data_IF_430767248727
#
_entry.id   IF_430767248727
#
_cell.length_a   1.000
_cell.length_b   1.000
_cell.length_c   1.000
_cell.angle_alpha   90.00
_cell.angle_beta   90.00
_cell.angle_gamma   90.00
#
_symmetry.space_group_name_H-M   'P 1'
#
loop_
_entity.id
_entity.type
_entity.pdbx_description
1 polymer ?
#
# COMPACT_ATOMS: atom_id res chain seq x y z
N UNK A 1 34.99 5.24 0.77
CA UNK A 1 34.27 3.90 0.85
C UNK A 1 32.76 4.83 -0.19
N UNK A 2 32.54 4.48 -0.85
CA UNK A 2 31.16 4.57 -1.46
C UNK A 2 29.87 4.38 -1.25
N UNK A 3 29.26 6.19 -0.82
CA UNK A 3 27.96 6.01 -0.58
C UNK A 3 27.25 4.77 -1.14
N UNK A 4 26.71 4.47 -0.33
CA UNK A 4 24.98 3.01 -0.97
C UNK A 4 24.23 4.05 -1.47
N UNK A 5 23.81 3.50 -2.98
CA UNK A 5 22.88 4.38 -3.93
C UNK A 5 21.81 3.93 -2.91
N UNK A 6 21.12 5.34 -1.96
CA UNK A 6 19.80 4.96 -1.79
C UNK A 6 18.91 4.60 -2.46
N UNK A 7 17.57 3.78 -2.92
CA UNK A 7 16.63 3.31 -3.08
C UNK A 7 15.49 4.43 -3.00
N UNK A 8 15.39 4.49 -2.39
CA UNK A 8 13.79 4.95 -1.80
C UNK A 8 13.99 5.82 -0.69
N UNK A 9 13.04 6.20 0.01
CA UNK A 9 13.14 7.52 1.26
C UNK A 9 13.02 6.91 2.51
N UNK A 10 13.33 7.66 3.38
CA UNK A 10 13.21 7.21 4.55
C UNK A 10 11.85 7.79 5.56
N UNK A 11 11.46 8.73 4.97
CA UNK A 11 10.38 9.01 4.93
C UNK A 11 9.38 9.74 4.07
N UNK A 12 8.17 10.34 4.31
CA UNK A 12 7.28 10.14 2.95
C UNK A 12 6.20 11.34 4.03
N UNK A 13 5.54 11.98 3.07
CA UNK A 13 4.78 13.24 3.34
C UNK A 13 3.60 12.77 3.62
N UNK A 14 2.63 12.93 4.54
CA UNK A 14 1.00 12.30 4.43
C UNK A 14 0.23 13.24 5.20
N UNK A 15 -0.72 13.43 4.40
CA UNK A 15 -1.42 14.43 4.57
C UNK A 15 -2.11 14.32 6.24
N UNK A 16 -1.80 15.15 6.96
CA UNK A 16 -2.97 15.35 8.06
C UNK A 16 -4.12 15.16 8.49
N UNK A 17 -5.01 15.31 7.75
CA UNK A 17 -6.06 15.03 6.87
C UNK A 17 -6.83 13.85 6.67
N UNK A 18 -5.43 12.78 6.16
CA UNK A 18 -5.59 11.44 6.04
C UNK A 18 -6.56 10.39 6.30
N UNK A 19 -6.51 10.52 7.78
CA UNK A 19 -8.36 9.87 8.54
C UNK A 19 -9.32 10.11 8.15
N UNK A 20 -9.61 11.96 7.97
CA UNK A 20 -10.48 12.28 7.07
C UNK A 20 -11.04 12.17 5.94
N UNK A 21 -9.85 11.57 5.20
CA UNK A 21 -10.06 11.25 3.59
C UNK A 21 -11.44 10.86 3.15
N UNK A 22 -11.98 10.78 2.15
CA UNK A 22 -13.48 10.15 1.96
C UNK A 22 -12.94 8.50 1.69
N UNK A 23 -12.17 8.32 0.98
CA UNK A 23 -11.57 7.31 0.58
C UNK A 23 -10.95 5.83 1.50
N UNK A 24 -10.20 6.69 2.32
CA UNK A 24 -9.91 6.17 3.96
C UNK A 24 -10.88 5.42 4.93
N UNK A 25 -12.34 6.84 5.28
CA UNK A 25 -13.64 6.45 5.76
C UNK A 25 -14.01 5.37 4.90
N UNK A 26 -14.15 5.18 3.78
CA UNK A 26 -14.77 4.00 2.95
C UNK A 26 -13.94 2.81 3.25
N UNK A 27 -12.94 2.51 2.94
CA UNK A 27 -12.14 2.06 3.44
C UNK A 27 -12.38 1.14 4.98
N UNK A 28 -12.25 1.73 5.85
CA UNK A 28 -12.04 1.45 7.13
C UNK A 28 -13.54 1.13 7.99
N UNK A 29 -14.82 2.01 6.59
CA UNK A 29 -16.02 1.18 7.01
C UNK A 29 -16.19 -0.11 6.63
N UNK A 30 -15.62 -0.95 5.53
CA UNK A 30 -15.94 -1.84 4.74
C UNK A 30 -15.14 -2.69 5.35
N UNK A 31 -13.87 -2.84 4.95
CA UNK A 31 -12.66 -3.59 6.13
C UNK A 31 -12.13 -3.57 7.17
N UNK A 32 -12.61 -2.64 7.86
CA UNK A 32 -12.04 -2.17 9.18
C UNK A 32 -10.65 -1.33 9.79
N UNK A 33 -10.49 -1.13 10.79
CA UNK A 33 -9.30 -0.29 11.06
C UNK A 33 -7.84 -1.13 10.37
N UNK A 34 -8.16 -2.73 10.29
CA UNK A 34 -6.51 -2.96 10.25
C UNK A 34 -6.25 -2.74 8.21
N UNK A 35 -7.44 -2.75 7.81
CA UNK A 35 -7.54 -2.27 6.35
C UNK A 35 -6.64 -0.68 6.24
N UNK A 36 -6.78 -0.09 6.77
CA UNK A 36 -5.91 1.25 7.11
C UNK A 36 -4.33 1.03 7.76
N UNK A 37 -4.17 0.12 8.26
CA UNK A 37 -2.72 -0.17 8.94
C UNK A 37 -2.32 -0.92 7.56
N UNK A 38 -2.52 -1.18 6.84
CA UNK A 38 -2.13 -2.24 5.63
C UNK A 38 -2.16 -1.50 4.70
N UNK A 39 -2.92 -0.68 4.46
CA UNK A 39 -2.84 0.54 3.31
C UNK A 39 -1.39 1.73 3.60
N UNK A 40 -1.11 1.95 4.82
CA UNK A 40 0.42 2.98 5.23
C UNK A 40 0.95 2.23 5.30
N UNK A 41 1.30 1.04 5.26
CA UNK A 41 2.18 -0.29 5.12
C UNK A 41 2.69 -0.09 3.95
N UNK A 42 1.52 -0.55 3.07
CA UNK A 42 2.33 -0.30 1.28
C UNK A 42 2.35 1.15 0.90
N UNK A 43 1.89 1.89 1.52
CA UNK A 43 2.72 2.76 1.58
C UNK A 43 4.51 3.32 1.56
N UNK A 44 4.26 2.78 2.88
CA UNK A 44 5.91 2.82 3.13
C UNK A 44 6.77 1.87 2.69
N UNK A 45 6.25 0.88 2.15
CA UNK A 45 6.99 -0.12 1.46
C UNK A 45 7.14 0.60 -0.02
N UNK A 46 6.39 1.29 -0.65
CA UNK A 46 6.47 1.48 -1.95
C UNK A 46 7.68 3.00 -1.81
N UNK A 47 7.27 3.92 -1.14
CA UNK A 47 8.42 5.07 -0.99
C UNK A 47 9.74 4.80 -0.29
N UNK A 48 10.05 3.41 -0.06
CA UNK A 48 11.24 3.00 1.05
C UNK A 48 11.66 2.05 -0.70
N UNK A 49 10.98 1.54 -1.64
CA UNK A 49 11.39 1.02 -2.69
C UNK A 49 11.32 1.60 -4.34
N UNK A 50 11.44 2.81 -3.90
CA UNK A 50 11.24 3.81 -5.08
C UNK A 50 9.94 3.80 -5.82
N UNK A 51 8.64 3.87 -4.79
CA UNK A 51 7.77 4.66 -5.13
C UNK A 51 6.93 3.90 -5.85
N UNK A 52 7.17 2.37 -5.68
CA UNK A 52 6.56 1.38 -6.07
C UNK A 52 6.42 0.01 -5.78
N UNK A 53 5.26 -0.84 -5.28
CA UNK A 53 5.91 -2.13 -5.00
C UNK A 53 5.62 -3.35 -6.16
N UNK A 54 5.64 -4.22 -6.17
CA UNK A 54 5.41 -5.54 -7.09
C UNK A 54 4.34 -6.41 -6.20
N UNK A 55 2.97 -6.84 -6.56
CA UNK A 55 2.05 -7.60 -5.88
C UNK A 55 2.63 -9.15 -6.55
N UNK A 56 3.51 -9.51 -6.07
CA UNK A 56 3.27 -10.76 -6.09
C UNK A 56 3.83 -11.53 -4.51
N UNK A 57 3.35 -12.94 -5.09
CA UNK A 57 3.16 -14.18 -3.45
C UNK A 57 4.39 -13.68 -2.52
N UNK A 58 5.88 -13.40 -2.85
CA UNK A 58 6.90 -13.17 -1.78
C UNK A 58 6.06 -11.70 -0.86
N UNK A 59 6.01 -10.91 -1.38
CA UNK A 59 4.99 -10.06 -0.65
C UNK A 59 3.96 -9.88 -0.43
N UNK A 60 3.14 -10.90 -0.54
CA UNK A 60 1.62 -10.89 0.22
C UNK A 60 2.08 -11.73 1.52
N UNK A 61 2.83 -12.69 1.04
CA UNK A 61 3.35 -13.51 2.68
C UNK A 61 4.20 -12.44 3.44
N UNK A 62 4.89 -11.83 3.23
CA UNK A 62 5.76 -10.61 4.12
C UNK A 62 4.38 -9.92 4.71
N UNK A 63 3.44 -9.18 3.82
CA UNK A 63 2.23 -8.54 4.79
C UNK A 63 1.33 -9.31 5.81
N UNK A 64 1.52 -10.56 5.25
CA UNK A 64 0.86 -11.77 5.77
C UNK A 64 1.44 -11.99 7.68
N UNK A 65 2.43 -12.16 7.25
CA UNK A 65 3.35 -12.45 8.43
C UNK A 65 3.91 -11.03 9.01
N UNK A 66 3.82 -9.89 8.78
CA UNK A 66 3.69 -8.46 9.31
C UNK A 66 2.01 -8.08 9.99
N UNK A 67 1.43 -8.41 9.39
CA UNK A 67 -0.32 -7.71 9.81
C UNK A 67 -0.85 -9.22 10.58
N UNK A 68 -0.28 -10.23 10.95
CA UNK A 68 -0.81 -11.48 10.87
C UNK A 68 -2.25 -11.80 10.50
N UNK A 69 -2.31 -11.68 8.79
CA UNK A 69 -4.04 -11.34 8.47
C UNK A 69 -3.39 -12.81 7.05
N UNK A 70 -4.35 -13.59 7.16
CA UNK A 70 -4.08 -14.44 5.78
C UNK A 70 -4.07 -14.09 4.42
N UNK A 71 -3.42 -14.15 3.50
CA UNK A 71 -3.08 -13.81 2.52
C UNK A 71 -4.49 -13.05 1.63
N UNK A 72 -5.44 -14.44 1.74
CA UNK A 72 -6.91 -14.02 1.36
C UNK A 72 -7.91 -12.94 1.37
N UNK A 73 -7.65 -11.90 2.49
CA UNK A 73 -8.09 -11.21 3.67
C UNK A 73 -6.72 -10.16 2.95
N UNK A 74 -5.96 -10.18 2.86
CA UNK A 74 -4.72 -8.78 2.66
C UNK A 74 -5.53 -9.02 1.15
N UNK A 75 -5.49 -9.73 0.09
CA UNK A 75 -6.14 -9.54 -1.32
C UNK A 75 -7.54 -8.84 -1.65
N UNK A 76 -8.52 -9.46 -0.81
CA UNK A 76 -10.11 -8.50 -0.71
C UNK A 76 -9.30 -7.24 -0.32
N UNK A 77 -8.67 -6.82 0.80
CA UNK A 77 -8.23 -5.67 1.39
C UNK A 77 -7.43 -4.57 -0.21
N UNK A 78 -6.56 -5.40 -0.32
CA UNK A 78 -5.95 -4.28 -1.42
C UNK A 78 -6.74 -4.29 -3.01
N UNK A 79 -7.40 -4.91 -3.18
CA UNK A 79 -8.63 -4.80 -4.31
C UNK A 79 -9.28 -3.69 -4.08
N UNK A 80 -9.73 -3.96 -2.69
CA UNK A 80 -10.54 -2.91 -2.22
C UNK A 80 -10.15 -1.27 -2.31
N UNK A 81 -8.67 -1.62 -1.64
CA UNK A 81 -7.99 -0.19 -2.02
C UNK A 81 -7.71 0.48 -3.37
N UNK A 82 -7.82 -0.67 -4.36
CA UNK A 82 -7.80 -0.66 -6.16
C UNK A 82 -9.09 0.36 -6.35
N UNK A 83 -9.95 -0.24 -5.81
CA UNK A 83 -11.11 0.36 -6.10
C UNK A 83 -12.07 1.46 -5.76
N UNK A 84 -11.26 1.97 -4.43
CA UNK A 84 -11.27 3.28 -3.85
C UNK A 84 -10.60 4.23 -4.76
N UNK A 85 -9.63 3.68 -5.42
CA UNK A 85 -8.87 4.85 -5.94
C UNK A 85 -7.80 5.54 -5.42
N UNK A 86 -7.08 4.50 -4.22
CA UNK A 86 -5.90 4.23 -3.04
C UNK A 86 -4.88 4.08 -3.79
N UNK A 87 -5.01 3.32 -4.89
CA UNK A 87 -4.10 2.65 -5.62
C UNK A 87 -4.28 2.90 -7.06
N UNK A 88 -3.47 3.04 -8.01
CA UNK A 88 -3.51 3.40 -9.77
C UNK A 88 -4.05 1.64 -9.48
N UNK A 89 -4.98 1.66 -10.23
CA UNK A 89 -6.21 0.35 -10.86
C UNK A 89 -5.21 0.24 -12.14
N UNK A 90 -4.70 1.39 -13.27
CA UNK A 90 -3.77 0.58 -14.39
C UNK A 90 -2.80 0.40 -14.18
N UNK A 91 -2.04 0.28 -13.13
CA UNK A 91 -0.74 -0.18 -12.40
C UNK A 91 -1.18 -1.56 -12.28
N UNK A 92 -1.75 -1.49 -10.96
CA UNK A 92 -2.25 -2.85 -10.61
C UNK A 92 -2.92 -4.26 -11.42
N UNK A 93 -3.56 -3.95 -12.53
CA UNK A 93 -4.40 -4.50 -13.36
C UNK A 93 -3.50 -5.46 -14.59
N UNK A 94 -2.61 -4.61 -14.72
CA UNK A 94 -1.81 -4.92 -16.10
C UNK A 94 -0.01 -5.26 -15.74
N UNK A 95 0.23 -4.56 -14.68
CA UNK A 95 1.48 -4.93 -14.36
C UNK A 95 2.32 -5.15 -12.50
N UNK A 96 0.80 -5.70 -12.09
CA UNK A 96 0.67 -6.38 -10.64
C UNK A 96 2.10 -5.55 -9.85
N UNK A 97 1.82 -4.48 -10.19
CA UNK A 97 1.95 -3.12 -9.28
C UNK A 97 1.46 -2.51 -8.37
N UNK A 98 1.75 -2.00 -7.25
CA UNK A 98 1.04 -1.11 -6.23
C UNK A 98 1.73 0.00 -6.48
N UNK A 99 1.13 1.15 -6.74
CA UNK A 99 1.57 2.73 -6.78
C UNK A 99 0.75 3.87 -6.26
N UNK A 100 0.95 5.04 -5.30
CA UNK A 100 0.27 5.43 -5.28
C UNK A 100 -0.51 6.59 -6.32
N UNK A 101 -1.20 6.99 -6.72
CA UNK A 101 -2.31 7.45 -7.56
C UNK A 101 -1.49 9.26 -7.84
N UNK A 102 -0.52 9.63 -7.24
CA UNK A 102 0.20 10.51 -6.64
C UNK A 102 1.49 10.97 -7.35
N UNK A 103 2.13 9.99 -8.10
CA UNK A 103 3.36 9.79 -9.18
C UNK A 103 2.96 11.05 -10.12
#
# INVERSE_FOLDING_TARGET
MARPKKKGLDYFPVDTNILQNKKVRRLKRRAGHVAFVLYLQILCDCYANSYFVKWNDDYRLELSESIEIQEDEIEKMVRLMVDLNLFDRAMFENNDVLTSVNI
#
